data_IF_510795749340
#
_entry.id   IF_510795749340
#
_cell.length_a   1.000
_cell.length_b   1.000
_cell.length_c   1.000
_cell.angle_alpha   90.00
_cell.angle_beta   90.00
_cell.angle_gamma   90.00
#
_symmetry.space_group_name_H-M   'P 1'
#
loop_
_entity.id
_entity.type
_entity.pdbx_description
1 polymer ?
#
# COMPACT_ATOMS: atom_id res chain seq x y z
N UNK A 1 -7.71 -3.41 1.61
CA UNK A 1 -6.41 -3.64 2.84
C UNK A 1 -6.42 -4.83 3.20
N UNK A 2 -5.60 -5.65 3.72
CA UNK A 2 -5.24 -7.01 4.23
C UNK A 2 -6.20 -7.29 4.70
N UNK A 3 -6.88 -6.24 5.70
CA UNK A 3 -7.99 -6.73 7.27
C UNK A 3 -9.24 -6.46 6.77
N UNK A 4 -9.51 -6.69 5.04
CA UNK A 4 -11.01 -6.51 4.48
C UNK A 4 -11.01 -7.93 4.22
N UNK A 5 -9.99 -8.68 3.86
CA UNK A 5 -10.04 -10.11 3.57
C UNK A 5 -10.71 -11.02 4.71
N UNK A 6 -10.88 -10.85 5.81
CA UNK A 6 -11.46 -11.23 7.37
C UNK A 6 -12.68 -10.71 6.85
N UNK A 7 -13.60 -9.57 6.46
CA UNK A 7 -14.92 -9.42 5.90
C UNK A 7 -15.33 -10.50 4.84
N UNK A 8 -14.25 -11.30 4.39
CA UNK A 8 -14.74 -12.01 3.15
C UNK A 8 -15.04 -13.53 3.06
N UNK A 9 -14.61 -14.13 4.62
CA UNK A 9 -14.94 -15.22 5.76
C UNK A 9 -16.21 -15.70 4.82
N UNK A 10 -17.32 -15.34 4.78
CA UNK A 10 -18.99 -15.55 4.46
C UNK A 10 -18.87 -15.73 3.34
N UNK A 11 -17.79 -15.56 1.81
CA UNK A 11 -18.54 -15.59 0.68
C UNK A 11 -17.56 -16.65 0.13
N UNK A 12 -18.97 -17.69 0.01
CA UNK A 12 -18.15 -19.11 -0.45
C UNK A 12 -18.52 -19.30 -2.13
N UNK A 13 -18.61 -18.42 -2.72
CA UNK A 13 -18.68 -18.39 -4.45
C UNK A 13 -17.32 -17.36 -4.81
N UNK A 14 -16.31 -18.10 -5.00
CA UNK A 14 -14.84 -16.87 -5.77
C UNK A 14 -15.21 -17.91 -7.53
N UNK A 15 -15.27 -16.60 -7.87
CA UNK A 15 -14.41 -16.94 -9.60
C UNK A 15 -12.95 -16.89 -9.80
N UNK A 16 -11.86 -17.38 -10.75
CA UNK A 16 -10.89 -16.84 -10.65
C UNK A 16 -10.54 -15.36 -10.58
N UNK A 17 -10.71 -14.88 -10.68
CA UNK A 17 -10.47 -13.43 -11.36
C UNK A 17 -10.83 -12.94 -9.76
N UNK A 18 -11.51 -12.95 -9.36
CA UNK A 18 -11.62 -12.64 -7.86
C UNK A 18 -10.61 -13.00 -6.81
N UNK A 19 -10.36 -14.32 -6.82
CA UNK A 19 -9.33 -14.61 -6.21
C UNK A 19 -7.89 -14.64 -6.77
N UNK A 20 -7.34 -13.80 -7.69
CA UNK A 20 -6.66 -13.67 -8.78
C UNK A 20 -6.30 -12.01 -8.22
N UNK A 21 -7.18 -11.10 -7.94
CA UNK A 21 -6.98 -9.85 -7.66
C UNK A 21 -6.42 -9.52 -6.03
N UNK A 22 -7.15 -10.53 -5.49
CA UNK A 22 -6.62 -10.39 -4.02
C UNK A 22 -5.43 -11.05 -3.48
N UNK A 23 -5.15 -12.29 -4.05
CA UNK A 23 -3.59 -13.00 -4.25
C UNK A 23 -2.90 -11.73 -4.81
N UNK A 24 -2.93 -11.04 -5.59
CA UNK A 24 -2.52 -9.82 -6.35
C UNK A 24 -1.67 -9.06 -5.37
N UNK A 25 -2.71 -8.36 -4.43
CA UNK A 25 -2.71 -7.21 -3.37
C UNK A 25 -1.65 -7.71 -2.32
N UNK A 26 -1.92 -9.27 -2.04
CA UNK A 26 -0.85 -9.92 -0.77
C UNK A 26 0.66 -9.84 -1.82
N UNK A 27 0.89 -10.42 -2.74
CA UNK A 27 2.24 -10.23 -3.47
C UNK A 27 2.63 -9.25 -3.79
N UNK A 28 2.01 -8.30 -3.83
CA UNK A 28 2.55 -6.80 -4.08
C UNK A 28 2.66 -6.27 -2.99
N UNK A 29 2.20 -6.04 -1.49
CA UNK A 29 2.66 -6.39 -0.17
C UNK A 29 4.33 -7.02 0.29
N UNK A 30 3.92 -8.68 -0.34
CA UNK A 30 5.19 -8.94 0.06
C UNK A 30 6.69 -8.21 -0.79
N UNK A 31 6.28 -8.23 -2.26
CA UNK A 31 7.28 -7.49 -2.86
C UNK A 31 8.20 -5.90 -2.69
N UNK A 32 6.87 -5.07 -1.75
CA UNK A 32 7.35 -3.94 -0.66
C UNK A 32 8.26 -4.05 0.06
N UNK A 33 7.33 -5.61 0.82
CA UNK A 33 8.42 -5.19 2.40
C UNK A 33 9.45 -5.82 1.72
N UNK A 34 9.63 -7.02 0.72
CA UNK A 34 11.41 -6.92 0.65
C UNK A 34 12.15 -5.85 -0.01
N UNK A 35 11.67 -5.34 -0.58
CA UNK A 35 12.75 -3.91 -1.13
C UNK A 35 13.59 -2.84 0.06
N UNK A 36 11.93 -2.77 0.82
CA UNK A 36 12.56 -1.69 1.74
C UNK A 36 13.54 -2.10 3.01
N UNK A 37 13.58 -3.57 3.29
CA UNK A 37 14.46 -4.28 3.78
C UNK A 37 16.13 -4.38 3.04
N UNK A 38 17.34 -4.05 3.76
CA UNK A 38 18.48 -4.70 2.75
C UNK A 38 18.35 -6.16 3.10
N UNK A 39 19.42 -5.99 2.30
CA UNK A 39 20.16 -7.87 2.59
C UNK A 39 21.47 -7.48 3.63
N UNK A 40 21.10 -7.93 4.98
CA UNK A 40 21.78 -7.45 5.93
C UNK A 40 23.00 -8.31 5.99
N UNK A 41 23.44 -9.44 5.44
CA UNK A 41 24.49 -10.27 4.84
C UNK A 41 25.47 -10.51 6.31
N UNK A 42 26.41 -10.51 5.61
CA UNK A 42 27.60 -10.64 7.20
C UNK A 42 28.29 -9.30 7.35
N UNK A 43 27.68 -8.30 7.37
CA UNK A 43 28.10 -6.29 7.23
C UNK A 43 27.48 -6.11 8.04
N UNK A 44 28.28 -5.62 9.23
CA UNK A 44 27.27 -5.32 10.45
C UNK A 44 26.79 -3.29 10.39
N UNK A 45 26.78 -2.60 9.44
CA UNK A 45 26.85 -0.89 8.90
C UNK A 45 26.08 -1.25 7.63
N UNK A 46 24.43 -1.13 7.70
CA UNK A 46 23.77 -1.09 6.67
C UNK A 46 23.64 0.78 6.60
N UNK A 47 23.86 1.69 5.58
CA UNK A 47 23.31 2.49 5.72
C UNK A 47 22.02 2.83 5.18
N UNK A 48 21.28 2.54 5.59
CA UNK A 48 19.90 2.31 5.65
C UNK A 48 19.17 3.51 4.82
N UNK A 49 19.98 5.16 4.84
CA UNK A 49 19.30 6.01 4.37
C UNK A 49 19.82 5.90 2.75
N UNK A 50 21.01 5.66 3.14
CA UNK A 50 21.37 5.27 1.15
C UNK A 50 20.60 4.15 0.23
N UNK A 51 19.82 3.26 1.35
CA UNK A 51 19.08 2.10 0.50
C UNK A 51 17.81 2.36 0.32
N UNK A 52 17.31 3.40 1.25
CA UNK A 52 15.97 3.84 1.16
C UNK A 52 15.88 4.85 -0.41
N UNK A 53 17.21 5.77 -0.29
CA UNK A 53 16.82 6.68 -1.38
C UNK A 53 17.09 5.66 -3.14
N UNK A 54 18.22 4.31 -2.44
CA UNK A 54 18.49 3.98 -3.87
C UNK A 54 17.28 3.24 -4.31
N UNK A 55 16.08 2.76 -3.59
CA UNK A 55 14.97 1.78 -3.57
C UNK A 55 13.56 2.55 -3.90
N UNK A 56 13.56 3.99 -3.44
CA UNK A 56 12.62 4.98 -3.46
C UNK A 56 11.78 4.98 -4.89
N UNK A 57 12.53 4.89 -6.19
CA UNK A 57 11.51 4.44 -7.40
C UNK A 57 10.79 3.22 -7.16
N UNK A 58 11.44 1.78 -7.30
CA UNK A 58 10.79 0.87 -7.34
C UNK A 58 10.05 0.73 -6.12
N UNK A 59 9.84 0.72 -4.98
CA UNK A 59 9.13 0.84 -3.28
C UNK A 59 8.15 1.62 -4.20
N UNK A 60 7.75 3.04 -4.73
CA UNK A 60 6.87 3.48 -4.89
C UNK A 60 5.79 3.57 -5.81
N UNK A 61 6.71 2.87 -6.94
CA UNK A 61 6.19 2.23 -8.49
C UNK A 61 5.42 1.18 -7.80
N UNK A 62 5.98 -0.06 -7.37
CA UNK A 62 5.03 -1.23 -6.74
C UNK A 62 4.31 -0.70 -5.57
N UNK A 63 4.41 0.73 -4.80
CA UNK A 63 2.87 1.22 -4.21
C UNK A 63 2.17 1.56 -5.21
N UNK A 64 2.05 2.32 -6.22
CA UNK A 64 1.52 2.55 -7.30
C UNK A 64 0.53 1.91 -7.76
N UNK A 65 1.40 1.23 -8.15
CA UNK A 65 0.66 -0.58 -8.53
C UNK A 65 -0.47 -1.27 -7.94
N UNK A 66 0.05 -1.03 -6.19
CA UNK A 66 -0.81 -1.81 -5.40
C UNK A 66 -1.95 -0.77 -4.88
N UNK A 67 -1.93 0.43 -5.23
CA UNK A 67 -3.35 1.16 -5.18
C UNK A 67 -4.14 1.23 -6.33
N UNK A 68 -3.68 0.73 -7.61
CA UNK A 68 -4.48 0.91 -8.91
C UNK A 68 -5.23 -1.03 -8.85
N UNK A 69 -4.27 -1.75 -8.18
CA UNK A 69 -4.76 -3.23 -7.45
C UNK A 69 -6.08 -3.13 -6.37
N UNK A 70 -5.73 -2.41 -5.58
CA UNK A 70 -6.92 -2.04 -4.73
C UNK A 70 -8.45 -1.61 -5.59
N UNK A 71 -7.99 -1.08 -6.74
CA UNK A 71 -9.39 -0.15 -7.49
C UNK A 71 -9.88 -0.81 -7.98
N UNK A 72 -8.98 -1.95 -8.89
CA UNK A 72 -9.37 -2.94 -9.32
C UNK A 72 -10.24 -4.02 -8.89
N UNK A 73 -9.79 -4.27 -7.60
CA UNK A 73 -10.69 -5.40 -6.68
C UNK A 73 -11.98 -5.07 -6.45
N UNK A 74 -12.30 -3.83 -5.77
CA UNK A 74 -13.38 -3.53 -5.54
C UNK A 74 -14.49 -3.50 -7.43
N UNK A 75 -13.71 -3.26 -8.33
CA UNK A 75 -14.67 -3.11 -9.78
C UNK A 75 -14.58 -5.02 -10.08
N UNK A 76 -13.68 -5.66 -9.56
CA UNK A 76 -13.77 -6.92 -9.84
C UNK A 76 -14.77 -7.68 -8.96
N UNK A 77 -14.65 -7.49 -7.49
CA UNK A 77 -15.63 -8.24 -6.51
C UNK A 77 -17.18 -7.31 -6.33
N UNK A 78 -17.47 -6.24 -6.32
CA UNK A 78 -18.00 -5.60 -6.00
C UNK A 78 -18.92 -5.19 -7.34
N UNK A 79 -18.45 -4.98 -8.72
CA UNK A 79 -18.76 -4.68 -9.69
C UNK A 79 -18.77 -3.08 -9.87
N UNK A 80 -18.41 -2.35 -9.28
CA UNK A 80 -18.44 -0.87 -8.75
C UNK A 80 -17.18 -0.23 -8.37
N UNK A 81 -17.08 1.05 -8.77
CA UNK A 81 -15.84 1.61 -7.98
C UNK A 81 -16.13 2.00 -6.42
N UNK A 82 -14.53 2.03 -5.89
CA UNK A 82 -15.07 2.29 -4.33
C UNK A 82 -15.40 3.66 -3.90
N UNK A 83 -16.45 3.90 -3.36
CA UNK A 83 -16.88 4.94 -2.27
C UNK A 83 -16.14 6.23 -2.66
N UNK A 84 -16.54 7.32 -2.67
CA UNK A 84 -15.77 8.47 -3.15
C UNK A 84 -15.11 8.87 -1.83
N UNK A 85 -14.81 8.80 -0.71
CA UNK A 85 -14.13 8.63 0.46
C UNK A 85 -12.83 7.53 -0.01
N UNK A 86 -12.97 6.74 -0.10
CA UNK A 86 -12.26 5.59 -0.43
C UNK A 86 -11.16 6.03 -1.82
N UNK A 87 -11.93 6.77 -2.43
CA UNK A 87 -11.81 7.13 -3.98
C UNK A 87 -10.43 7.95 -3.74
N UNK A 88 -10.63 9.15 -3.03
CA UNK A 88 -9.95 10.46 -2.86
C UNK A 88 -8.65 9.80 -1.64
N UNK A 89 -8.72 8.76 -1.31
CA UNK A 89 -7.55 8.18 -0.33
C UNK A 89 -6.32 7.57 -1.76
N UNK A 90 -7.11 6.90 -2.11
CA UNK A 90 -6.75 6.41 -3.25
C UNK A 90 -5.69 7.36 -4.37
N UNK A 91 -6.52 8.36 -4.54
CA UNK A 91 -5.69 9.49 -5.09
C UNK A 91 -5.04 10.54 -4.98
N UNK A 92 -4.83 10.44 -3.34
CA UNK A 92 -3.80 11.33 -2.47
C UNK A 92 -2.38 10.55 -2.36
N UNK A 93 -2.94 8.99 -2.20
CA UNK A 93 -1.55 7.67 -2.71
C UNK A 93 -1.03 7.95 -3.48
N UNK A 94 -1.64 7.91 -4.49
CA UNK A 94 -1.10 7.75 -5.95
C UNK A 94 -0.61 8.91 -5.90
N UNK A 95 -0.80 10.03 -5.97
CA UNK A 95 -0.24 11.58 -6.55
C UNK A 95 0.81 11.56 -5.44
N UNK A 96 0.98 11.46 -4.32
CA UNK A 96 2.27 11.58 -3.30
C UNK A 96 3.16 10.64 -3.80
N UNK A 97 2.87 9.30 -3.83
CA UNK A 97 3.66 8.17 -4.50
C UNK A 97 3.96 8.54 -5.87
N UNK A 98 3.55 9.23 -6.70
CA UNK A 98 4.11 9.53 -8.43
C UNK A 98 5.18 10.52 -8.18
N UNK A 99 5.12 11.98 -7.03
CA UNK A 99 5.88 12.29 -6.58
C UNK A 99 7.27 12.21 -5.40
N UNK A 100 6.72 11.22 -5.14
CA UNK A 100 8.28 10.53 -4.16
C UNK A 100 8.75 10.25 -5.59
N UNK A 101 8.32 9.12 -6.66
CA UNK A 101 9.36 8.85 -7.58
C UNK A 101 10.12 9.50 -8.02
N UNK A 102 9.26 10.68 -8.45
CA UNK A 102 10.20 12.00 -9.15
C UNK A 102 11.32 12.91 -8.67
N UNK A 103 10.66 12.65 -6.94
CA UNK A 103 11.97 13.70 -6.41
C UNK A 103 12.94 12.58 -5.37
N UNK A 104 13.81 12.96 -5.42
CA UNK A 104 14.54 12.95 -4.16
C UNK A 104 15.03 13.89 -3.08
N UNK A 105 14.04 14.33 -2.67
CA UNK A 105 13.93 16.13 -1.93
C UNK A 105 13.34 14.99 -0.91
N UNK A 106 15.02 15.12 0.48
CA UNK A 106 14.80 14.11 1.51
C UNK A 106 13.62 14.62 2.76
N UNK A 107 13.52 16.11 2.41
CA UNK A 107 12.17 16.84 3.19
C UNK A 107 10.68 16.54 3.27
N UNK A 108 10.67 16.20 1.75
CA UNK A 108 9.48 15.91 0.63
C UNK A 108 9.53 14.15 1.78
N UNK A 109 10.24 12.85 1.58
CA UNK A 109 9.92 11.64 2.22
C UNK A 109 9.94 11.88 3.40
N UNK A 110 10.64 12.47 4.53
CA UNK A 110 10.42 12.68 5.90
C UNK A 110 8.65 13.20 5.91
N UNK A 111 8.58 14.09 5.50
CA UNK A 111 7.18 14.56 5.80
C UNK A 111 5.91 13.59 5.35
N UNK A 112 6.22 12.60 3.87
CA UNK A 112 5.19 11.29 3.14
C UNK A 112 5.60 10.99 4.44
N UNK A 113 6.09 10.26 5.65
CA UNK A 113 5.84 9.02 6.21
C UNK A 113 5.72 9.85 7.48
N UNK A 114 5.80 10.69 7.62
CA UNK A 114 4.81 11.73 8.94
C UNK A 114 3.56 11.67 8.31
N UNK A 115 3.11 12.00 7.36
CA UNK A 115 1.82 12.25 6.89
C UNK A 115 0.98 10.49 6.72
N UNK A 116 1.82 9.58 5.84
CA UNK A 116 1.26 7.85 6.05
C UNK A 116 1.40 7.33 7.37
N UNK A 117 2.01 7.81 8.57
CA UNK A 117 1.96 7.03 9.78
C UNK A 117 0.71 7.76 10.08
N UNK A 118 0.54 8.99 10.50
CA UNK A 118 -0.82 9.88 10.60
C UNK A 118 -1.97 9.01 9.97
N UNK A 119 -1.74 8.88 8.62
CA UNK A 119 -2.93 8.64 7.78
C UNK A 119 -3.54 7.23 8.54
N UNK A 120 -2.29 6.09 8.30
CA UNK A 120 -2.46 4.88 9.00
C UNK A 120 -3.04 4.88 10.36
N UNK A 121 -2.48 5.64 11.10
CA UNK A 121 -3.17 5.59 12.83
C UNK A 121 -4.95 6.38 12.68
N UNK A 122 -4.87 7.39 12.00
CA UNK A 122 -6.28 7.81 11.71
C UNK A 122 -7.51 6.55 11.32
N UNK A 123 -7.00 5.88 10.54
CA UNK A 123 -7.64 4.73 9.56
C UNK A 123 -8.28 3.93 11.01
N UNK A 124 -6.79 2.64 11.60
CA UNK A 124 -6.95 2.40 12.53
C UNK A 124 -8.03 2.57 13.56
N UNK A 125 -7.49 3.51 14.16
CA UNK A 125 -8.69 4.40 15.26
C UNK A 125 -9.96 4.31 14.57
N UNK A 126 -10.17 4.95 13.39
CA UNK A 126 -11.79 4.84 13.19
C UNK A 126 -12.03 3.77 13.09
N UNK A 127 -11.97 2.36 12.42
CA UNK A 127 -11.90 1.16 12.21
C UNK A 127 -12.18 0.79 13.60
N UNK A 128 -11.35 1.01 14.97
CA UNK A 128 -11.66 0.16 16.31
C UNK A 128 -13.21 1.21 16.64
N UNK A 129 -13.04 2.78 16.55
CA UNK A 129 -14.79 3.40 16.72
C UNK A 129 -15.29 2.81 16.60
N UNK A 130 -15.73 2.20 14.81
CA UNK A 130 -16.97 1.19 14.22
C UNK A 130 -16.99 0.20 15.13
N UNK A 131 -15.85 -0.28 15.72
CA UNK A 131 -16.42 -2.02 16.07
C UNK A 131 -16.66 -1.91 17.69
N UNK A 132 -17.02 -0.56 18.47
CA UNK A 132 -17.19 -0.46 19.70
C UNK A 132 -18.57 -0.69 19.62
#
# INVERSE_FOLDING_TARGET
>A
TWWALFDMRDRHDWEFNQFAVLLTQAVLLYLIAGLVYPDFGEEKVVALRAHYFQQRKRVFSLFVVAVLVSICRDLVLDHALPDRANLIFHAVFLVTASVAIATANEWYHKLLALFTAGTFLFYVSSLFARLR
#
